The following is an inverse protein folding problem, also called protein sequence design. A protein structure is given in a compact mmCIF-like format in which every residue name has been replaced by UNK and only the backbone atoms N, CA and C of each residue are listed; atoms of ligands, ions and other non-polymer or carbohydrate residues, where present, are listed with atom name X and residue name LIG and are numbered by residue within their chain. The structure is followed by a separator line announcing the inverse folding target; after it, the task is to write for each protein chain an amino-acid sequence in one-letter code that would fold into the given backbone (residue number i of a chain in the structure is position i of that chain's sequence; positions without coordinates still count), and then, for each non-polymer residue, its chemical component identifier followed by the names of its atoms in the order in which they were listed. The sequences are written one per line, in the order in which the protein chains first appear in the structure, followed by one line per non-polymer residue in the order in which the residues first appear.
data_IF_249262262874
#
_entry.id   IF_249262262874
#
_cell.length_a   1.000
_cell.length_b   1.000
_cell.length_c   1.000
_cell.angle_alpha   90.00
_cell.angle_beta   90.00
_cell.angle_gamma   90.00
#
_symmetry.space_group_name_H-M   'P 1'
#
loop_
_entity.id
_entity.type
_entity.pdbx_description
1 polymer ?
#
# COMPACT_ATOMS: atom_id res chain seq x y z
N UNK A 1 21.30 -32.76 -5.47
CA UNK A 1 20.50 -32.77 -6.55
C UNK A 1 20.13 -31.95 -7.12
N UNK A 2 20.81 -31.24 -8.45
CA UNK A 2 19.77 -30.24 -9.34
C UNK A 2 18.27 -30.62 -9.18
N UNK A 3 17.44 -31.43 -8.72
CA UNK A 3 16.04 -31.67 -9.10
C UNK A 3 15.32 -30.91 -7.17
N UNK A 4 16.45 -30.98 -6.59
CA UNK A 4 15.86 -30.46 -5.16
C UNK A 4 16.06 -29.03 -5.28
N UNK A 5 16.85 -28.43 -6.04
CA UNK A 5 17.48 -27.32 -6.46
C UNK A 5 16.01 -26.33 -7.18
N UNK A 6 15.72 -27.12 -8.17
CA UNK A 6 14.48 -26.87 -8.98
C UNK A 6 13.19 -26.24 -8.08
N UNK A 7 13.60 -27.61 -7.21
CA UNK A 7 12.21 -27.96 -6.46
C UNK A 7 11.86 -26.67 -5.69
N UNK A 8 12.80 -26.33 -4.89
CA UNK A 8 13.15 -25.15 -3.78
C UNK A 8 12.95 -23.87 -4.74
N UNK A 9 13.36 -23.55 -5.86
CA UNK A 9 13.18 -21.87 -6.30
C UNK A 9 12.01 -22.18 -7.08
N UNK A 10 11.26 -22.97 -7.48
CA UNK A 10 9.91 -23.15 -7.92
C UNK A 10 9.16 -23.04 -6.38
N UNK A 11 9.25 -23.47 -5.72
CA UNK A 11 8.64 -23.04 -3.96
C UNK A 11 8.55 -21.58 -3.72
N UNK A 12 10.05 -21.28 -3.59
CA UNK A 12 9.95 -19.61 -3.57
C UNK A 12 9.08 -18.50 -4.56
N UNK A 13 9.30 -19.27 -6.05
CA UNK A 13 8.49 -18.39 -6.80
C UNK A 13 6.84 -18.82 -6.66
N UNK A 14 6.19 -19.32 -6.00
CA UNK A 14 4.89 -19.63 -5.62
C UNK A 14 5.06 -19.04 -4.32
N UNK A 15 5.73 -19.06 -3.43
CA UNK A 15 5.61 -18.08 -2.12
C UNK A 15 5.33 -16.59 -2.30
N UNK A 16 5.90 -16.17 -3.64
CA UNK A 16 6.59 -14.99 -3.96
C UNK A 16 4.90 -14.15 -4.44
N UNK A 17 4.46 -15.02 -5.21
CA UNK A 17 3.23 -15.03 -6.07
C UNK A 17 2.05 -15.04 -5.27
N UNK A 18 2.21 -15.92 -4.17
CA UNK A 18 1.41 -15.86 -3.62
C UNK A 18 0.99 -14.18 -2.70
N UNK A 19 2.36 -14.11 -2.01
CA UNK A 19 2.42 -13.10 -1.40
C UNK A 19 1.64 -11.53 -2.40
N UNK A 20 2.15 -11.45 -3.46
CA UNK A 20 1.68 -10.27 -4.14
C UNK A 20 -0.03 -10.53 -4.36
N UNK A 21 -0.15 -11.90 -4.72
CA UNK A 21 -1.91 -11.88 -4.49
C UNK A 21 -2.90 -11.47 -3.27
N UNK A 22 -1.81 -11.72 -1.84
CA UNK A 22 -2.53 -11.42 -0.86
C UNK A 22 -2.42 -9.76 -0.58
N UNK A 23 -1.19 -9.14 -0.99
CA UNK A 23 -1.25 -7.84 -1.31
C UNK A 23 -2.18 -7.26 -2.10
N UNK A 24 -2.35 -7.70 -3.28
CA UNK A 24 -3.89 -6.96 -4.07
C UNK A 24 -5.30 -7.32 -3.60
N UNK A 25 -5.51 -8.61 -2.87
CA UNK A 25 -6.80 -8.71 -2.13
C UNK A 25 -6.95 -7.23 -0.70
N UNK A 26 -5.52 -7.26 0.05
CA UNK A 26 -5.43 -6.07 1.08
C UNK A 26 -5.97 -4.93 0.02
N UNK A 27 -5.02 -4.61 -0.81
CA UNK A 27 -5.17 -3.15 -1.52
C UNK A 27 -7.06 -2.66 -2.05
N UNK A 28 -7.43 -4.17 -2.37
CA UNK A 28 -8.68 -4.05 -2.68
C UNK A 28 -9.79 -3.51 -1.54
N UNK A 29 -9.01 -4.64 -0.33
CA UNK A 29 -9.83 -3.59 1.10
C UNK A 29 -9.71 -2.46 1.65
N UNK A 30 -8.34 -1.96 1.20
CA UNK A 30 -7.87 -0.96 1.75
C UNK A 30 -8.94 0.32 1.01
N UNK A 31 -8.75 0.22 -0.47
CA UNK A 31 -9.56 0.78 -1.48
C UNK A 31 -11.06 0.80 -0.99
N UNK A 32 -11.39 0.27 -0.46
CA UNK A 32 -13.04 0.13 0.14
C UNK A 32 -13.27 0.79 1.05
N UNK A 33 -12.26 0.41 2.16
CA UNK A 33 -12.56 1.17 3.49
C UNK A 33 -12.28 2.73 3.43
N UNK A 34 -11.09 2.97 2.33
CA UNK A 34 -11.10 4.82 2.29
C UNK A 34 -12.08 5.07 1.97
N UNK A 35 -13.18 4.55 0.79
CA UNK A 35 -14.33 5.04 0.24
C UNK A 35 -15.07 5.10 1.46
N UNK A 36 -15.39 4.14 2.31
CA UNK A 36 -16.33 4.05 3.15
C UNK A 36 -16.07 5.04 4.69
N UNK A 37 -14.97 5.53 4.69
CA UNK A 37 -14.10 6.33 5.35
C UNK A 37 -13.71 5.92 7.04
N UNK A 38 -13.58 4.89 6.80
CA UNK A 38 -13.73 3.63 8.21
C UNK A 38 -12.02 3.90 8.49
N UNK A 39 -11.61 4.44 9.49
CA UNK A 39 -10.35 4.41 9.79
C UNK A 39 -9.77 3.98 10.29
N UNK A 40 -10.45 2.81 11.06
CA UNK A 40 -10.15 1.95 12.21
C UNK A 40 -9.94 0.85 11.39
N UNK A 41 -10.87 0.19 10.39
CA UNK A 41 -10.40 -1.07 9.35
C UNK A 41 -9.27 -0.62 8.44
N UNK A 42 -9.06 0.74 7.84
CA UNK A 42 -7.72 1.08 7.48
C UNK A 42 -6.63 0.72 8.07
N UNK A 43 -6.44 1.16 9.12
CA UNK A 43 -5.43 1.36 10.35
C UNK A 43 -5.26 -0.57 10.24
N UNK A 44 -6.07 -1.62 10.56
CA UNK A 44 -5.85 -2.89 10.62
C UNK A 44 -5.46 -3.41 9.35
N UNK A 45 -5.92 -2.87 8.20
CA UNK A 45 -5.34 -3.17 6.24
C UNK A 45 -3.82 -2.55 6.68
N UNK A 46 -3.75 -1.73 6.96
CA UNK A 46 -2.30 -1.24 6.75
C UNK A 46 -0.87 -1.71 7.55
N UNK A 47 -1.70 -2.62 9.13
CA UNK A 47 -1.28 -3.55 9.78
C UNK A 47 -0.72 -5.00 9.33
N UNK A 48 -1.35 -5.23 8.41
CA UNK A 48 -1.49 -6.70 7.56
C UNK A 48 -1.02 -6.42 6.70
N UNK A 49 -0.97 -5.11 5.65
CA UNK A 49 -0.06 -5.05 4.72
C UNK A 49 2.02 -5.29 5.11
N UNK A 50 2.05 -4.57 6.45
CA UNK A 50 2.85 -4.40 6.60
C UNK A 50 3.34 -5.83 7.16
N UNK A 51 2.77 -6.63 7.27
CA UNK A 51 3.23 -8.11 7.83
C UNK A 51 3.55 -9.26 6.66
N UNK A 52 2.73 -8.64 4.94
CA UNK A 52 3.29 -8.88 4.40
C UNK A 52 4.15 -9.07 3.76
N UNK A 53 4.36 -7.38 3.76
CA UNK A 53 5.92 -6.99 3.23
C UNK A 53 6.84 -7.65 3.84
N UNK A 54 6.70 -7.75 5.65
CA UNK A 54 7.78 -8.50 5.83
C UNK A 54 8.65 -9.89 5.89
N UNK A 55 7.01 -10.54 5.55
CA UNK A 55 7.46 -11.92 5.18
C UNK A 55 8.02 -11.78 3.46
N UNK A 56 7.48 -10.61 2.73
CA UNK A 56 8.59 -10.81 1.44
C UNK A 56 9.90 -10.49 1.37
N UNK A 57 10.45 -9.62 2.81
CA UNK A 57 11.98 -9.43 2.98
C UNK A 57 12.49 -10.65 3.12
N UNK A 58 11.77 -11.69 4.26
CA UNK A 58 12.50 -13.01 4.53
C UNK A 58 12.44 -13.46 3.04
N UNK A 59 11.37 -13.98 2.57
CA UNK A 59 11.13 -14.51 1.15
C UNK A 59 12.73 -14.22 0.14
N UNK A 60 12.94 -12.83 0.16
CA UNK A 60 14.08 -12.03 -0.19
C UNK A 60 15.38 -12.71 -0.13
N UNK A 61 15.74 -12.84 1.51
CA UNK A 61 17.32 -13.55 2.18
C UNK A 61 16.76 -14.86 1.90
N UNK A 62 16.37 -15.45 1.52
CA UNK A 62 15.95 -16.77 1.47
C UNK A 62 16.55 -16.90 -0.28
N UNK A 63 15.82 -16.04 -1.05
CA UNK A 63 16.09 -15.97 -2.35
C UNK A 63 18.27 -15.65 -2.54
N UNK A 64 18.34 -14.85 -1.78
CA UNK A 64 19.55 -14.39 -1.65
C UNK A 64 20.76 -15.46 -0.94
N UNK A 65 20.53 -15.86 0.14
CA UNK A 65 21.09 -17.46 0.58
C UNK A 65 20.84 -18.91 -0.62
N UNK A 66 20.05 -19.03 -1.69
CA UNK A 66 19.67 -19.96 -2.05
C UNK A 66 20.46 -19.64 -3.34
N UNK A 67 20.88 -18.71 -3.77
CA UNK A 67 21.48 -18.01 -4.95
C UNK A 67 23.15 -18.19 -4.85
N UNK A 68 23.31 -17.93 -3.75
CA UNK A 68 25.07 -18.08 -3.07
C UNK A 68 25.15 -19.63 -2.52
N UNK A 69 24.10 -20.49 -2.50
CA UNK A 69 24.34 -21.80 -2.30
C UNK A 69 24.42 -22.28 -3.42
N UNK A 70 24.08 -22.27 -4.78
CA UNK A 70 24.15 -22.43 -6.07
C UNK A 70 25.71 -22.14 -6.59
N UNK A 71 26.50 -20.89 -6.47
CA UNK A 71 27.71 -20.44 -6.69
C UNK A 71 27.25 -19.54 -7.65
N UNK A 72 26.15 -18.86 -7.57
CA UNK A 72 25.51 -18.15 -8.91
C UNK A 72 26.00 -16.65 -8.18
N UNK A 73 27.07 -15.94 -8.69
CA UNK A 73 27.67 -15.09 -8.44
C UNK A 73 27.04 -13.61 -9.23
N UNK A 74 27.01 -12.78 -8.14
CA UNK A 74 26.35 -11.57 -8.68
C UNK A 74 25.00 -11.32 -8.06
N UNK A 75 24.24 -10.20 -8.86
CA UNK A 75 22.89 -10.02 -8.34
C UNK A 75 22.06 -10.32 -8.97
N UNK A 76 20.32 -10.33 -9.15
CA UNK A 76 19.46 -10.39 -9.77
C UNK A 76 19.30 -9.27 -11.00
N UNK A 77 19.69 -8.34 -10.81
CA UNK A 77 20.29 -7.01 -11.49
C UNK A 77 20.99 -6.89 -12.83
N UNK A 78 22.11 -8.22 -12.52
CA UNK A 78 23.59 -8.43 -13.56
C UNK A 78 23.17 -9.78 -14.37
N UNK A 79 23.32 -9.77 -15.58
CA UNK A 79 23.68 -10.35 -16.90
C UNK A 79 23.83 -11.82 -16.60
N UNK A 80 24.95 -11.88 -16.03
CA UNK A 80 26.16 -12.50 -15.70
C UNK A 80 25.25 -13.83 -14.48
N UNK A 81 24.53 -12.94 -13.40
CA UNK A 81 23.99 -14.09 -12.67
C UNK A 81 22.74 -15.00 -13.32
N UNK A 82 22.09 -14.05 -14.37
CA UNK A 82 20.80 -15.01 -15.15
C UNK A 82 21.68 -16.06 -15.67
N UNK A 83 22.69 -15.59 -16.50
CA UNK A 83 23.59 -16.73 -17.34
C UNK A 83 23.66 -18.01 -16.45
N UNK A 84 24.43 -18.06 -15.29
CA UNK A 84 24.87 -18.79 -14.05
C UNK A 84 23.24 -19.72 -13.67
N UNK A 85 22.76 -18.77 -13.69
CA UNK A 85 21.06 -19.72 -13.41
C UNK A 85 21.06 -20.40 -14.26
N UNK A 86 21.04 -20.37 -15.56
CA UNK A 86 20.48 -21.14 -16.49
C UNK A 86 21.08 -22.19 -16.52
N UNK A 87 22.70 -22.17 -16.86
CA UNK A 87 23.59 -23.37 -16.71
C UNK A 87 23.27 -24.48 -15.42
N UNK A 88 22.78 -23.97 -14.10
CA UNK A 88 22.56 -24.70 -13.09
C UNK A 88 21.50 -25.35 -13.34
N UNK A 89 20.11 -24.87 -13.71
CA UNK A 89 19.14 -25.33 -13.79
C UNK A 89 18.90 -25.74 -14.90
N UNK A 90 19.72 -25.65 -16.48
CA UNK A 90 18.97 -26.53 -17.41
C UNK A 90 18.12 -25.48 -18.18
N UNK A 91 18.03 -25.82 -19.85
CA UNK A 91 17.19 -24.54 -20.28
C UNK A 91 15.56 -24.51 -20.24
N UNK A 92 14.75 -26.41 -19.87
CA UNK A 92 13.59 -26.58 -19.41
C UNK A 92 13.54 -25.74 -17.82
N UNK A 93 14.07 -25.92 -16.47
CA UNK A 93 13.76 -25.10 -15.68
C UNK A 93 14.13 -23.78 -15.70
N UNK A 94 14.81 -23.23 -15.91
CA UNK A 94 15.22 -22.12 -16.61
C UNK A 94 14.01 -21.57 -17.06
N UNK A 95 13.74 -21.63 -18.13
CA UNK A 95 12.16 -21.23 -18.95
C UNK A 95 11.08 -21.05 -17.95
N UNK A 96 11.23 -22.04 -17.13
CA UNK A 96 10.09 -22.30 -16.20
C UNK A 96 10.13 -21.08 -15.31
N UNK A 97 11.59 -20.72 -14.66
CA UNK A 97 11.24 -19.84 -13.59
C UNK A 97 11.39 -18.52 -14.13
N UNK A 98 11.40 -18.12 -15.73
CA UNK A 98 11.42 -17.09 -15.89
C UNK A 98 10.28 -16.54 -16.54
N UNK A 99 9.49 -17.77 -16.89
CA UNK A 99 8.18 -17.49 -17.00
C UNK A 99 7.25 -17.65 -15.75
N UNK A 100 7.43 -17.84 -14.71
CA UNK A 100 6.69 -17.67 -13.63
C UNK A 100 7.72 -15.84 -12.86
N UNK A 101 8.27 -15.88 -13.02
CA UNK A 101 9.13 -14.30 -12.73
C UNK A 101 8.18 -13.04 -13.41
N UNK A 102 7.83 -13.41 -14.82
CA UNK A 102 7.36 -12.67 -15.46
C UNK A 102 5.49 -12.21 -15.34
N UNK A 103 5.12 -13.44 -14.42
CA UNK A 103 3.63 -13.36 -13.75
C UNK A 103 3.77 -13.02 -12.92
N UNK A 104 4.63 -12.72 -11.94
CA UNK A 104 5.03 -11.63 -10.56
C UNK A 104 5.22 -10.59 -11.12
N UNK A 105 6.17 -9.73 -12.34
CA UNK A 105 6.05 -8.65 -12.86
C UNK A 105 5.09 -8.19 -12.96
N UNK A 106 4.33 -8.85 -13.88
CA UNK A 106 2.92 -7.97 -14.38
C UNK A 106 2.23 -8.00 -13.18
N UNK A 107 2.20 -9.18 -12.39
CA UNK A 107 1.10 -9.16 -10.71
C UNK A 107 1.23 -8.02 -10.57
N UNK A 108 2.95 -7.23 -10.13
CA UNK A 108 3.24 -6.25 -9.26
C UNK A 108 3.07 -5.26 -9.91
N UNK A 109 3.22 -4.77 -11.36
CA UNK A 109 2.63 -3.61 -12.49
C UNK A 109 1.24 -3.08 -12.12
N UNK A 110 0.57 -4.19 -11.51
CA UNK A 110 -1.06 -3.88 -11.64
C UNK A 110 -1.33 -3.60 -10.27
N UNK A 111 -0.34 -4.11 -9.23
CA UNK A 111 -0.34 -3.83 -7.83
C UNK A 111 0.18 -2.43 -7.41
N UNK A 112 0.76 -1.79 -8.20
CA UNK A 112 1.40 -0.66 -8.03
C UNK A 112 0.18 0.19 -8.82
N UNK A 113 -0.29 0.34 -9.89
CA UNK A 113 -1.11 1.23 -10.47
C UNK A 113 -2.28 1.08 -9.33
N UNK A 114 -2.47 0.39 -8.96
CA UNK A 114 -3.63 0.12 -7.70
C UNK A 114 -3.54 1.11 -6.53
N UNK A 115 -2.16 1.00 -5.95
CA UNK A 115 -1.21 1.75 -4.68
C UNK A 115 -1.66 3.11 -5.31
N UNK A 116 -1.41 3.78 -6.46
CA UNK A 116 -1.66 5.08 -6.69
C UNK A 116 -2.58 5.48 -6.68
N UNK A 117 -3.38 4.54 -7.54
CA UNK A 117 -5.21 5.08 -7.50
C UNK A 117 -5.61 5.30 -5.77
N UNK A 118 -5.28 4.24 -4.71
CA UNK A 118 -5.53 4.45 -3.19
C UNK A 118 -5.17 5.48 -2.79
N UNK A 119 -3.78 5.56 -3.02
CA UNK A 119 -3.42 6.39 -2.59
C UNK A 119 -3.97 8.25 -2.97
N UNK A 120 -4.03 8.24 -4.27
CA UNK A 120 -5.26 9.73 -4.69
C UNK A 120 -6.45 9.75 -3.95
N UNK A 121 -6.89 8.20 -3.45
CA UNK A 121 -8.37 8.54 -3.53
C UNK A 121 -8.85 9.34 -1.49
N UNK A 122 -7.14 8.65 -0.91
CA UNK A 122 -6.83 8.70 0.83
C UNK A 122 -6.67 10.26 0.58
N UNK A 123 -5.78 11.05 -0.18
CA UNK A 123 -5.32 12.48 -0.88
C UNK A 123 -6.57 12.96 -0.85
N UNK A 124 -7.29 12.45 -1.52
CA UNK A 124 -9.19 13.01 -1.62
C UNK A 124 -9.42 13.30 -0.34
N UNK A 125 -10.04 12.62 0.33
CA UNK A 125 -10.85 12.29 1.51
C UNK A 125 -10.06 13.04 2.86
N UNK A 126 -8.68 13.33 2.42
CA UNK A 126 -8.13 14.55 3.51
C UNK A 126 -8.04 15.65 3.11
N UNK A 127 -8.21 15.79 1.85
CA UNK A 127 -8.32 17.69 1.31
C UNK A 127 -10.09 17.96 1.72
N UNK A 128 -11.16 16.73 1.78
CA UNK A 128 -12.37 17.28 1.85
C UNK A 128 -12.51 17.04 3.43
N UNK A 129 -12.45 16.63 4.46
CA UNK A 129 -12.30 16.41 6.13
C UNK A 129 -11.18 18.03 6.15
N UNK A 130 -10.23 18.26 5.72
CA UNK A 130 -9.53 20.07 5.70
C UNK A 130 -10.85 20.74 5.52
N UNK A 131 -11.19 20.90 4.45
CA UNK A 131 -12.46 21.77 3.89
C UNK A 131 -13.65 21.61 4.96
N UNK A 132 -14.18 20.46 5.62
CA UNK A 132 -15.37 20.56 6.07
C UNK A 132 -14.98 20.95 7.64
N UNK A 133 -13.17 20.88 7.78
CA UNK A 133 -13.51 21.63 9.15
C UNK A 133 -13.23 22.97 9.32
N UNK A 134 -12.46 23.53 8.34
CA UNK A 134 -12.39 25.07 8.09
C UNK A 134 -13.88 25.44 8.08
N UNK A 135 -15.18 24.89 7.39
CA UNK A 135 -16.28 25.61 7.72
C UNK A 135 -16.89 25.63 8.57
N UNK A 136 -16.49 24.36 9.46
CA UNK A 136 -16.86 24.08 11.29
C UNK A 136 -16.28 25.55 11.78
N UNK A 137 -14.90 25.54 11.63
CA UNK A 137 -14.47 26.91 12.32
C UNK A 137 -14.93 28.28 12.34
N UNK A 138 -15.52 28.15 10.54
CA UNK A 138 -16.12 29.77 10.32
C UNK A 138 -17.46 29.84 10.96
N UNK A 139 -18.65 28.77 10.78
CA UNK A 139 -19.55 28.93 11.12
C UNK A 139 -19.65 28.83 12.83
N UNK A 140 -18.69 28.07 13.91
CA UNK A 140 -18.47 28.50 15.24
C UNK A 140 -18.15 30.13 14.91
N UNK A 141 -17.48 30.09 14.67
CA UNK A 141 -16.89 32.03 14.60
C UNK A 141 -18.03 33.04 14.33
N UNK A 142 -18.84 32.60 13.06
CA UNK A 142 -20.34 33.33 13.21
C UNK A 142 -21.20 33.41 14.18
N UNK A 143 -21.12 31.95 14.33
CA UNK A 143 -22.52 31.57 15.75
C UNK A 143 -21.67 32.59 16.72
N UNK A 144 -20.80 32.57 16.81
CA UNK A 144 -20.14 33.07 18.26
C UNK A 144 -20.30 34.99 17.78
N UNK A 145 -20.17 35.34 17.06
CA UNK A 145 -20.50 36.76 16.57
C UNK A 145 -21.69 37.00 16.79
N UNK A 146 -22.50 36.19 16.43
CA UNK A 146 -23.85 36.26 16.46
C UNK A 146 -24.49 36.18 17.83
N UNK A 147 -24.17 35.51 18.64
CA UNK A 147 -24.36 35.57 20.21
C UNK A 147 -24.13 36.30 21.16
N UNK A 148 -22.77 37.06 21.01
CA UNK A 148 -22.40 38.23 21.39
C UNK A 148 -22.75 39.26 20.95
N UNK A 149 -23.66 39.87 19.81
CA UNK A 149 -24.26 41.11 18.98
C UNK A 149 -25.49 40.59 19.45
N UNK A 150 -26.29 39.90 19.79
CA UNK A 150 -27.74 39.12 20.17
C UNK A 150 -27.81 40.02 21.70
N UNK A 151 -26.09 39.60 22.45
CA UNK A 151 -26.38 40.03 24.03
C UNK A 151 -26.33 41.36 24.06
N UNK A 152 -26.12 42.24 22.96
CA UNK A 152 -25.58 43.59 23.30
C UNK A 152 -26.50 43.90 22.26
N UNK A 153 -28.15 43.88 22.29
CA UNK A 153 -29.02 45.02 21.75
C UNK A 153 -29.47 46.18 22.63
N UNK A 154 -29.31 47.44 22.22
CA UNK A 154 -29.11 48.71 22.95
C UNK A 154 -30.66 48.89 23.54
N UNK A 155 -30.99 48.62 25.19
CA UNK A 155 -31.44 49.28 25.64
C UNK A 155 -30.92 50.41 25.84
N UNK A 156 -32.03 51.54 24.37
CA UNK A 156 -31.89 52.96 24.40
C UNK A 156 -33.43 53.53 25.12
N UNK A 157 -33.55 53.62 26.36
CA UNK A 157 -34.58 54.22 27.52
C UNK A 157 -34.26 55.87 26.92
N UNK A 158 -34.87 56.03 26.18
CA UNK A 158 -34.79 57.34 25.93
C UNK A 158 -36.13 58.31 26.45
N UNK A 159 -35.84 59.16 26.88
CA UNK A 159 -37.10 59.87 27.70
C UNK A 159 -37.83 60.28 27.20
N UNK A 160 -39.12 60.91 28.33
CA UNK A 160 -39.60 62.53 28.30
C UNK A 160 -40.99 62.29 28.03
N UNK A 161 -42.18 62.22 28.47
CA UNK A 161 -43.66 62.72 28.38
C UNK A 161 -44.29 62.27 29.32
N UNK A 162 -44.91 62.91 30.21
CA UNK A 162 -45.36 64.49 30.28
C UNK A 162 -44.65 64.87 32.07
#
# INVERSE_FOLDING_TARGET
MPDDLERRLDELVRQEAALYEELDHLLLQEEKTVVEGDMEALLLCLQEKQSVISRQQLLREEWDRQCRAMGCKGSPGEMSFWENLSDVLGEAGYNGLVTSIRTIRDAVARLLEREEKVQKLLEGQIKELRSQLLQLQKGKAAFIGYAKAGSLGPMKGDGMRR
#
